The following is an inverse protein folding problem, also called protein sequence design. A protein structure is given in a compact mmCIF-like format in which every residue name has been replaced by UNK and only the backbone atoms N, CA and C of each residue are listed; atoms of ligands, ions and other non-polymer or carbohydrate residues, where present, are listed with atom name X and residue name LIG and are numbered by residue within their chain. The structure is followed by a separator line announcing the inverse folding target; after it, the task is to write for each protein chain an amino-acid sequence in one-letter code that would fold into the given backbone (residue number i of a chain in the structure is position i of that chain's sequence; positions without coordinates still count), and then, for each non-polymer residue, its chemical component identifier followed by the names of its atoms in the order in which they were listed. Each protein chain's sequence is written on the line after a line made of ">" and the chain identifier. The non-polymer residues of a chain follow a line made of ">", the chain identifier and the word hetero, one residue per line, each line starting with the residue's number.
data_IF_641322646769
#
_entry.id   IF_641322646769
#
_cell.length_a   1.000
_cell.length_b   1.000
_cell.length_c   1.000
_cell.angle_alpha   90.00
_cell.angle_beta   90.00
_cell.angle_gamma   90.00
#
_symmetry.space_group_name_H-M   'P 1'
#
loop_
_entity.id
_entity.type
_entity.pdbx_description
1 polymer ?
#
# COMPACT_ATOMS: atom_id res chain seq x y z
N UNK A 1 6.20 -1.19 19.79
CA UNK A 1 7.89 -1.63 19.02
C UNK A 1 6.38 -1.10 17.59
N UNK A 2 7.52 -0.17 17.13
CA UNK A 2 6.56 0.49 15.91
C UNK A 2 7.04 -0.58 14.12
N UNK A 3 5.91 -1.06 13.81
CA UNK A 3 5.81 -1.78 12.51
C UNK A 3 6.73 -0.81 11.44
N UNK A 4 7.60 -1.27 10.29
CA UNK A 4 8.03 -0.96 9.79
C UNK A 4 7.63 -0.61 8.51
N UNK A 5 6.94 0.34 7.69
CA UNK A 5 5.90 0.92 7.01
C UNK A 5 6.82 1.27 5.47
N UNK A 6 6.78 0.90 4.60
CA UNK A 6 6.77 1.95 3.07
C UNK A 6 5.92 1.99 1.94
N UNK A 7 6.61 2.91 1.00
CA UNK A 7 5.60 3.14 -0.11
C UNK A 7 6.22 2.43 -1.22
N UNK A 8 5.72 1.35 -1.78
CA UNK A 8 6.37 0.18 -2.83
C UNK A 8 5.86 0.76 -4.55
N UNK A 9 6.36 1.53 -5.44
CA UNK A 9 6.41 1.42 -6.41
C UNK A 9 6.21 0.42 -7.54
N UNK A 10 4.85 0.05 -8.30
CA UNK A 10 5.35 -0.91 -9.36
C UNK A 10 4.37 -0.37 -10.53
N UNK A 11 4.68 -1.51 -11.51
CA UNK A 11 4.29 -1.52 -12.27
C UNK A 11 3.01 -2.57 -12.93
N UNK A 12 2.02 -2.17 -13.17
CA UNK A 12 1.00 -2.78 -13.52
C UNK A 12 0.26 -2.70 -14.58
N UNK A 13 -1.01 -3.24 -15.81
CA UNK A 13 -1.37 -2.97 -16.70
C UNK A 13 -2.79 -2.82 -16.05
N UNK A 14 -3.36 -1.65 -17.39
CA UNK A 14 -4.78 -1.24 -17.75
C UNK A 14 -5.09 -1.58 -19.15
N UNK A 15 -5.59 -2.40 -19.48
CA UNK A 15 -5.68 -3.02 -21.26
C UNK A 15 -4.26 -2.88 -20.97
N UNK A 16 -4.76 -2.61 -22.18
CA UNK A 16 -2.92 -2.58 -22.77
C UNK A 16 -2.12 -1.09 -22.31
N UNK A 17 -2.07 -0.70 -21.84
CA UNK A 17 -1.63 0.32 -21.35
C UNK A 17 -1.06 0.40 -19.80
N UNK A 18 0.25 -0.04 -19.65
CA UNK A 18 1.04 0.49 -18.66
C UNK A 18 0.61 1.73 -17.17
N UNK A 19 0.38 1.29 -16.59
CA UNK A 19 0.21 2.73 -15.18
C UNK A 19 1.20 1.71 -13.88
N UNK A 20 1.30 3.23 -12.98
CA UNK A 20 2.39 2.84 -12.44
C UNK A 20 1.47 3.42 -10.65
N UNK A 21 1.68 2.11 -9.93
CA UNK A 21 0.94 2.23 -8.98
C UNK A 21 1.42 2.28 -7.59
N UNK A 22 0.88 2.60 -6.43
CA UNK A 22 1.50 2.76 -5.29
C UNK A 22 1.21 1.99 -3.95
N UNK A 23 1.97 1.09 -3.40
CA UNK A 23 1.27 0.12 -2.16
C UNK A 23 1.80 0.67 -1.24
N UNK A 24 0.83 0.67 0.11
CA UNK A 24 1.61 0.99 1.26
C UNK A 24 2.15 -0.90 2.22
N UNK A 25 3.09 -0.87 2.41
CA UNK A 25 3.70 -2.45 2.72
C UNK A 25 4.25 -2.10 4.49
N UNK A 26 4.18 -3.08 4.81
CA UNK A 26 4.55 -3.53 6.21
C UNK A 26 5.42 -4.33 6.10
N UNK A 27 6.91 -4.50 6.97
CA UNK A 27 7.93 -5.63 7.40
C UNK A 27 7.46 -6.57 7.80
N UNK A 28 7.23 -7.83 7.72
CA UNK A 28 6.90 -9.02 8.63
C UNK A 28 8.39 -10.12 7.88
N UNK A 29 8.48 -11.32 9.37
CA UNK A 29 9.22 -12.06 9.32
C UNK A 29 9.53 -12.52 7.76
N UNK A 30 8.52 -12.52 6.89
CA UNK A 30 8.55 -12.63 5.61
C UNK A 30 8.77 -12.07 4.11
N UNK A 31 9.68 -11.29 4.67
CA UNK A 31 9.42 -9.46 4.45
C UNK A 31 8.57 -8.38 4.09
N UNK A 32 8.66 -7.68 3.38
CA UNK A 32 7.31 -6.60 3.10
C UNK A 32 6.39 -7.35 2.47
N UNK A 33 5.20 -6.63 2.85
CA UNK A 33 4.03 -7.02 2.36
C UNK A 33 2.89 -5.93 2.15
N UNK A 34 2.27 -6.08 1.46
CA UNK A 34 0.99 -5.38 1.25
C UNK A 34 0.25 -5.04 2.10
N UNK A 35 0.00 -4.30 2.79
CA UNK A 35 -1.20 -4.09 3.63
C UNK A 35 -2.59 -4.11 3.27
N UNK A 36 -3.77 -4.43 4.24
CA UNK A 36 -4.70 -4.69 3.92
C UNK A 36 -5.99 -3.76 4.57
N UNK A 37 -6.85 -3.39 4.40
CA UNK A 37 -7.70 -2.75 5.12
C UNK A 37 -9.09 -3.71 4.86
N UNK A 38 -10.17 -3.51 6.11
CA UNK A 38 -11.14 -4.27 5.95
C UNK A 38 -11.88 -3.56 5.77
N UNK A 39 -13.18 -3.55 4.57
CA UNK A 39 -14.39 -2.80 4.29
C UNK A 39 -15.51 -3.71 4.33
N UNK A 40 -16.37 -3.41 5.63
CA UNK A 40 -17.55 -4.06 5.69
C UNK A 40 -17.10 -5.52 5.38
N UNK A 41 -17.27 -6.63 4.99
CA UNK A 41 -16.80 -7.94 4.93
C UNK A 41 -15.46 -8.55 3.86
N UNK A 42 -15.35 -7.41 3.43
CA UNK A 42 -14.03 -7.94 2.30
C UNK A 42 -12.75 -7.23 2.58
N UNK A 43 -11.51 -7.41 2.36
CA UNK A 43 -10.47 -7.29 2.39
C UNK A 43 -10.03 -6.34 1.21
N UNK A 44 -9.15 -4.94 1.54
CA UNK A 44 -8.73 -4.51 -0.19
C UNK A 44 -6.94 -4.16 0.32
N UNK A 45 -6.65 -4.31 -0.65
CA UNK A 45 -5.13 -3.56 -1.13
C UNK A 45 -5.03 -2.32 -0.59
N UNK A 46 -4.12 -1.86 0.30
CA UNK A 46 -3.88 -0.19 0.24
C UNK A 46 -2.97 0.17 -1.28
N UNK A 47 -3.67 -0.01 -2.04
CA UNK A 47 -2.93 0.35 -3.39
C UNK A 47 -3.53 1.97 -4.01
N UNK A 48 -2.93 3.05 -4.17
CA UNK A 48 -2.90 3.95 -4.55
C UNK A 48 -2.50 4.14 -6.44
N UNK A 49 -3.42 5.23 -6.61
CA UNK A 49 -2.48 5.89 -8.37
C UNK A 49 -1.76 7.02 -8.09
N UNK A 50 -1.45 7.54 -7.00
CA UNK A 50 -0.15 8.79 -6.77
C UNK A 50 0.37 8.59 -5.56
N UNK A 51 1.54 8.61 -5.89
CA UNK A 51 2.73 8.48 -4.83
C UNK A 51 2.10 9.77 -2.88
N UNK A 52 1.48 10.77 -3.60
CA UNK A 52 0.83 11.54 -2.49
C UNK A 52 0.18 10.77 -1.61
N UNK A 53 -0.84 10.22 -2.12
CA UNK A 53 -2.02 9.74 -1.65
C UNK A 53 -0.99 8.25 -0.85
N UNK A 54 -0.38 7.44 -1.33
CA UNK A 54 0.14 6.59 -0.33
C UNK A 54 1.07 6.90 0.55
N UNK A 55 1.47 7.72 0.60
CA UNK A 55 2.43 8.85 1.81
C UNK A 55 1.76 9.32 2.59
N UNK A 56 0.43 10.01 2.12
CA UNK A 56 -0.13 10.63 3.28
C UNK A 56 -1.05 9.22 3.92
N UNK A 57 -1.30 7.98 3.37
CA UNK A 57 -2.04 7.09 4.00
C UNK A 57 -1.27 6.32 5.04
N UNK A 58 0.19 6.45 4.68
CA UNK A 58 1.21 5.86 5.23
C UNK A 58 1.35 6.34 6.96
N UNK A 59 1.73 7.73 6.15
CA UNK A 59 1.17 9.11 7.66
C UNK A 59 0.48 8.68 8.79
N UNK A 60 -0.73 8.61 8.21
CA UNK A 60 -1.78 8.33 9.02
C UNK A 60 -1.63 6.83 9.95
N UNK A 61 -1.76 6.05 8.86
CA UNK A 61 -1.09 4.76 10.00
C UNK A 61 -0.44 4.75 11.01
N UNK A 62 0.56 5.42 10.88
CA UNK A 62 1.85 5.92 11.83
C UNK A 62 1.38 6.54 12.97
N UNK A 63 0.18 7.08 12.98
CA UNK A 63 -0.33 7.61 14.15
C UNK A 63 -1.15 6.99 14.94
N UNK A 64 -1.45 6.07 14.39
CA UNK A 64 -2.26 5.19 15.22
C UNK A 64 -1.68 4.58 16.46
#
# INVERSE_FOLDING_TARGET
>A
MDAQLRVFEFKTKDGDNDITRYAVQQMTDRGFRTLTIKVGIDFKNTVFDKKIDATNFMKLIKKL
#
